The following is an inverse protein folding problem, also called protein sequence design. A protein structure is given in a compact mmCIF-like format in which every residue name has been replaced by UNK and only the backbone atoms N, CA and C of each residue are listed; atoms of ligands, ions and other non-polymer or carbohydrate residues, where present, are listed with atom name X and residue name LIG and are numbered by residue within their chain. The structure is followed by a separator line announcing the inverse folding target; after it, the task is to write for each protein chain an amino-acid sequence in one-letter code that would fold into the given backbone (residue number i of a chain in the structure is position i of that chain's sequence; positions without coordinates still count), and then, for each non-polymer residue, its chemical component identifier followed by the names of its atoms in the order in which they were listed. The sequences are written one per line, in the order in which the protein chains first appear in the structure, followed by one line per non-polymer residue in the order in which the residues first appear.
data_IF_881368697945
#
_entry.id   IF_881368697945
#
_cell.length_a   1.000
_cell.length_b   1.000
_cell.length_c   1.000
_cell.angle_alpha   90.00
_cell.angle_beta   90.00
_cell.angle_gamma   90.00
#
_symmetry.space_group_name_H-M   'P 1'
#
loop_
_entity.id
_entity.type
_entity.pdbx_description
1 polymer ?
#
# COMPACT_ATOMS: atom_id res chain seq x y z
N UNK A 1 5.42 -30.40 58.14
CA UNK A 1 5.11 -30.08 57.06
C UNK A 1 5.34 -28.71 56.09
N UNK A 2 5.46 -28.86 54.74
CA UNK A 2 5.96 -28.27 53.53
C UNK A 2 4.93 -26.94 53.87
N UNK A 3 5.44 -25.40 53.70
CA UNK A 3 6.80 -25.18 52.68
C UNK A 3 7.02 -23.83 52.49
N UNK A 4 8.32 -23.57 52.01
CA UNK A 4 9.51 -22.32 52.62
C UNK A 4 8.67 -21.26 51.36
N UNK A 5 9.27 -19.81 51.98
CA UNK A 5 9.22 -18.31 50.98
C UNK A 5 9.58 -17.69 51.89
N UNK A 6 11.20 -17.31 52.21
CA UNK A 6 11.71 -16.17 52.42
C UNK A 6 13.44 -16.35 51.36
N UNK A 7 13.52 -15.42 50.38
CA UNK A 7 14.03 -14.09 50.49
C UNK A 7 15.51 -14.35 51.08
N UNK A 8 16.70 -13.79 50.12
CA UNK A 8 17.79 -13.39 50.22
C UNK A 8 18.68 -13.05 49.50
N UNK A 9 19.22 -11.94 49.36
CA UNK A 9 20.18 -11.39 48.05
C UNK A 9 21.43 -12.63 48.20
N UNK A 10 22.10 -12.32 46.60
CA UNK A 10 23.37 -11.82 46.77
C UNK A 10 24.05 -11.80 45.36
N UNK A 11 24.07 -10.71 45.56
CA UNK A 11 25.03 -9.99 44.48
C UNK A 11 26.64 -11.08 44.35
N UNK A 12 26.68 -10.97 43.41
CA UNK A 12 28.51 -11.10 42.95
C UNK A 12 28.66 -9.96 41.79
N UNK A 13 29.55 -9.13 42.23
CA UNK A 13 29.85 -8.26 40.87
C UNK A 13 30.99 -9.12 40.74
N UNK A 14 31.05 -9.31 39.03
CA UNK A 14 31.71 -9.15 38.85
C UNK A 14 32.32 -8.62 37.43
N UNK A 15 32.87 -7.70 36.76
CA UNK A 15 33.42 -7.07 35.68
C UNK A 15 34.06 -8.04 34.38
N UNK A 16 33.21 -8.44 33.71
CA UNK A 16 33.82 -8.59 32.59
C UNK A 16 33.27 -8.12 30.92
N UNK A 17 33.70 -7.95 30.12
CA UNK A 17 33.55 -7.31 29.20
C UNK A 17 32.47 -7.45 27.98
N UNK A 18 31.99 -6.47 27.17
CA UNK A 18 31.34 -6.82 25.88
C UNK A 18 29.69 -6.24 26.71
N UNK A 19 29.90 -5.63 26.11
CA UNK A 19 28.28 -4.53 25.83
C UNK A 19 27.15 -5.62 24.84
N UNK A 20 26.56 -6.68 25.87
CA UNK A 20 25.99 -7.38 24.43
C UNK A 20 24.55 -5.95 24.66
N UNK A 21 24.96 -5.62 23.59
CA UNK A 21 23.41 -5.02 23.29
C UNK A 21 22.75 -5.77 22.59
N UNK A 22 21.54 -6.57 23.47
CA UNK A 22 20.71 -7.86 22.73
C UNK A 22 20.01 -6.75 21.90
N UNK A 23 20.11 -6.95 20.72
CA UNK A 23 19.49 -6.47 19.46
C UNK A 23 18.20 -7.31 20.06
N UNK A 24 17.15 -6.85 20.45
CA UNK A 24 15.58 -7.88 20.50
C UNK A 24 15.68 -7.82 19.10
N UNK A 25 15.07 -9.21 18.84
CA UNK A 25 14.44 -9.22 17.36
C UNK A 25 13.40 -7.90 17.21
N UNK A 26 13.61 -7.29 16.00
CA UNK A 26 12.36 -6.31 15.97
C UNK A 26 11.14 -6.74 15.96
N UNK A 27 10.53 -6.77 17.14
CA UNK A 27 9.12 -6.82 17.12
C UNK A 27 8.53 -6.81 15.97
N UNK A 28 7.39 -8.11 15.72
CA UNK A 28 6.39 -7.59 14.10
C UNK A 28 6.44 -6.37 13.70
N UNK A 29 7.52 -5.50 13.10
CA UNK A 29 7.06 -4.72 12.79
C UNK A 29 5.57 -3.75 12.11
N UNK A 30 5.15 -2.76 12.73
CA UNK A 30 3.81 -2.81 12.42
C UNK A 30 3.52 -2.88 10.74
N UNK A 31 2.79 -3.85 11.02
CA UNK A 31 1.90 -4.38 9.11
C UNK A 31 0.92 -3.10 8.72
N UNK A 32 2.18 -2.43 7.99
CA UNK A 32 1.90 -0.81 7.29
C UNK A 32 0.75 -1.47 6.42
N UNK A 33 -0.30 -1.01 6.72
CA UNK A 33 -1.67 -1.33 5.64
C UNK A 33 -1.20 -1.13 4.32
N UNK A 34 -0.68 -2.36 3.84
CA UNK A 34 -0.53 -2.61 2.31
C UNK A 34 -1.52 -2.49 1.08
N UNK A 35 -1.48 -1.32 0.97
CA UNK A 35 -2.08 -0.80 -0.52
C UNK A 35 -2.10 -1.49 -1.78
N UNK A 36 -2.41 -2.95 -2.03
CA UNK A 36 -1.87 -3.76 -2.84
C UNK A 36 -3.52 -3.32 -4.27
N UNK A 37 -2.88 -3.28 -5.34
CA UNK A 37 -3.58 -3.02 -6.43
C UNK A 37 -3.38 -4.34 -7.70
N UNK A 38 -4.04 -4.56 -8.27
CA UNK A 38 -4.26 -5.04 -9.63
C UNK A 38 -5.28 -5.01 -10.96
N UNK A 39 -4.03 -4.67 -11.74
CA UNK A 39 -4.97 -4.40 -13.31
C UNK A 39 -4.31 -5.38 -13.98
N UNK A 40 -5.33 -5.64 -15.20
CA UNK A 40 -5.59 -7.13 -16.30
C UNK A 40 -4.92 -6.25 -17.27
N UNK A 41 -5.21 -5.02 -17.38
CA UNK A 41 -5.18 -4.26 -18.87
C UNK A 41 -3.88 -3.71 -18.86
N UNK A 42 -2.80 -4.14 -20.22
CA UNK A 42 -1.73 -4.08 -20.42
C UNK A 42 -1.37 -2.50 -20.74
N UNK A 43 -2.39 -1.40 -20.66
CA UNK A 43 -2.08 0.16 -20.79
C UNK A 43 -2.59 0.54 -19.29
N UNK A 44 -2.17 -0.40 -18.53
CA UNK A 44 -2.46 0.51 -17.00
C UNK A 44 -0.49 -0.16 -16.21
N UNK A 45 0.06 0.64 -15.85
CA UNK A 45 1.35 0.73 -14.94
C UNK A 45 0.83 0.64 -13.99
N UNK A 46 1.12 -0.22 -13.41
CA UNK A 46 0.80 -0.28 -11.39
C UNK A 46 2.49 -0.08 -10.47
N UNK A 47 2.38 1.03 -9.86
CA UNK A 47 3.38 0.86 -8.81
C UNK A 47 2.90 1.01 -7.31
N UNK A 48 3.47 0.51 -6.45
CA UNK A 48 3.55 0.10 -5.03
C UNK A 48 4.26 1.02 -4.23
N UNK A 49 3.88 1.41 -3.46
CA UNK A 49 4.01 2.13 -2.17
C UNK A 49 3.71 1.84 -1.20
N UNK A 50 3.50 0.77 -0.67
CA UNK A 50 2.64 0.65 0.47
C UNK A 50 1.56 1.13 1.24
N UNK A 51 1.49 2.25 0.80
CA UNK A 51 0.03 3.26 1.63
C UNK A 51 -0.51 4.04 0.38
N UNK A 52 0.68 4.57 -0.84
CA UNK A 52 -0.27 4.96 -1.87
C UNK A 52 0.36 3.67 -3.20
N UNK A 53 -0.24 4.11 -3.82
CA UNK A 53 0.33 3.79 -5.88
C UNK A 53 0.03 4.59 -7.14
N UNK A 54 1.14 4.45 -8.16
CA UNK A 54 0.77 5.23 -9.32
C UNK A 54 0.41 4.46 -10.03
N UNK A 55 -0.36 4.68 -11.07
CA UNK A 55 -1.34 4.36 -11.96
C UNK A 55 -0.57 5.32 -13.53
N UNK A 56 -0.41 4.51 -14.58
CA UNK A 56 0.14 5.52 -15.61
C UNK A 56 -0.69 4.39 -16.50
N UNK A 57 -1.21 5.22 -17.30
CA UNK A 57 -2.29 4.88 -18.57
C UNK A 57 -2.20 6.07 -19.90
N UNK A 58 -0.97 5.39 -20.66
CA UNK A 58 -1.03 6.33 -21.75
C UNK A 58 -2.29 6.02 -22.91
N UNK A 59 -2.15 7.09 -23.56
CA UNK A 59 -3.56 7.34 -24.53
C UNK A 59 -3.33 7.65 -26.24
N UNK A 60 -2.28 7.42 -26.34
CA UNK A 60 -1.75 7.16 -28.01
C UNK A 60 -2.47 6.65 -29.12
N UNK A 61 -3.63 7.55 -29.62
CA UNK A 61 -4.34 6.28 -30.85
C UNK A 61 -5.32 5.45 -30.04
N UNK A 62 -5.66 5.09 -28.59
CA UNK A 62 -6.83 4.98 -28.09
C UNK A 62 -7.98 5.60 -28.60
N UNK A 63 -8.94 4.68 -28.92
CA UNK A 63 -10.45 5.06 -28.88
C UNK A 63 -10.72 5.13 -27.20
N UNK A 64 -12.10 5.52 -26.73
CA UNK A 64 -12.55 5.90 -25.46
C UNK A 64 -12.34 4.49 -24.98
N UNK A 65 -11.65 4.33 -23.91
CA UNK A 65 -11.14 2.66 -23.27
C UNK A 65 -11.88 3.32 -21.58
N UNK A 66 -12.23 2.08 -21.05
CA UNK A 66 -12.50 1.89 -19.52
C UNK A 66 -11.77 0.56 -18.75
N UNK A 67 -10.67 1.03 -17.81
CA UNK A 67 -9.84 0.29 -16.77
C UNK A 67 -10.78 -0.24 -15.45
N UNK A 68 -10.47 -1.29 -14.78
CA UNK A 68 -10.88 -1.42 -13.72
C UNK A 68 -9.65 -1.79 -13.09
N UNK A 69 -9.38 -1.39 -11.49
CA UNK A 69 -8.65 -1.15 -10.99
C UNK A 69 -9.12 -2.06 -9.57
N UNK A 70 -8.30 -3.11 -9.28
CA UNK A 70 -8.70 -3.29 -8.28
C UNK A 70 -8.18 -3.53 -6.94
N UNK A 71 -8.50 -3.22 -5.60
CA UNK A 71 -8.03 -3.04 -4.22
C UNK A 71 -8.10 -3.48 -3.64
N UNK A 72 -7.31 -3.85 -2.65
CA UNK A 72 -7.78 -4.26 -1.26
C UNK A 72 -8.56 -3.42 -0.16
N UNK A 73 -8.32 -2.48 -0.61
CA UNK A 73 -8.94 -0.84 0.26
C UNK A 73 -10.67 -1.05 0.14
N UNK A 74 -11.75 -0.83 1.42
CA UNK A 74 -12.77 -0.37 1.27
C UNK A 74 -12.94 0.92 1.06
N UNK A 75 -12.17 2.04 1.57
CA UNK A 75 -12.24 3.16 1.66
C UNK A 75 -10.28 3.64 1.01
N UNK A 76 -10.23 4.55 0.48
CA UNK A 76 -9.64 5.20 -0.47
C UNK A 76 -9.73 6.32 -1.31
N UNK A 77 -9.07 7.01 -1.46
CA UNK A 77 -8.84 8.20 -2.44
C UNK A 77 -7.75 8.29 -3.82
N UNK A 78 -8.36 8.21 -4.74
CA UNK A 78 -7.51 8.29 -5.72
C UNK A 78 -7.72 9.95 -6.53
N UNK A 79 -6.71 10.18 -7.21
CA UNK A 79 -6.56 11.92 -7.85
C UNK A 79 -5.72 11.89 -8.79
N UNK A 80 -5.62 12.24 -9.92
CA UNK A 80 -4.91 12.73 -10.76
C UNK A 80 -3.99 13.06 -10.24
N UNK A 81 -2.37 13.57 -10.63
CA UNK A 81 -1.30 14.79 -9.74
C UNK A 81 -1.67 15.70 -10.57
N UNK A 82 -1.35 15.45 -11.92
CA UNK A 82 -1.13 16.44 -13.13
C UNK A 82 -3.01 16.81 -13.27
N UNK A 83 -3.27 18.12 -14.51
CA UNK A 83 -4.51 18.14 -15.17
C UNK A 83 -4.83 17.25 -16.00
N UNK A 84 -5.14 16.07 -16.23
CA UNK A 84 -5.69 14.79 -16.50
C UNK A 84 -7.53 14.97 -17.47
N UNK A 85 -7.49 16.17 -18.04
CA UNK A 85 -9.38 16.48 -17.81
C UNK A 85 -9.80 15.31 -19.13
N UNK A 86 -8.85 14.78 -19.78
CA UNK A 86 -9.61 13.42 -20.68
C UNK A 86 -9.51 12.40 -19.41
N UNK A 87 -9.22 12.05 -18.75
CA UNK A 87 -9.78 10.38 -17.69
C UNK A 87 -10.72 11.07 -16.63
N UNK A 88 -11.44 10.32 -16.19
CA UNK A 88 -12.39 10.05 -15.18
C UNK A 88 -12.52 8.79 -14.58
N UNK A 89 -12.23 9.23 -13.36
CA UNK A 89 -12.08 8.51 -12.64
C UNK A 89 -13.65 7.83 -11.43
N UNK A 90 -14.19 6.63 -11.43
CA UNK A 90 -15.24 6.63 -10.67
C UNK A 90 -14.14 5.34 -9.32
N UNK A 91 -14.63 5.85 -8.38
CA UNK A 91 -14.60 5.27 -7.53
C UNK A 91 -16.06 4.42 -6.64
N UNK A 92 -15.30 2.88 -6.76
CA UNK A 92 -16.12 2.07 -6.02
C UNK A 92 -15.58 0.94 -5.20
N UNK A 93 -16.89 0.25 -4.53
CA UNK A 93 -15.95 -0.31 -3.49
C UNK A 93 -15.10 -1.06 -3.59
N UNK A 94 -13.29 -1.70 -3.28
CA UNK A 94 -12.75 -2.22 -3.80
C UNK A 94 -12.00 -2.08 -5.14
N UNK A 95 -12.47 -1.19 -5.93
CA UNK A 95 -12.39 -0.74 -7.16
C UNK A 95 -12.75 0.47 -7.71
N UNK A 96 -11.34 0.91 -8.41
CA UNK A 96 -11.61 2.07 -8.95
C UNK A 96 -11.79 1.88 -10.86
N UNK A 97 -12.74 2.40 -11.16
CA UNK A 97 -12.80 2.84 -12.59
C UNK A 97 -12.35 3.87 -13.31
N UNK A 98 -11.83 3.50 -14.32
CA UNK A 98 -10.65 4.57 -15.22
C UNK A 98 -11.27 4.74 -16.03
N UNK A 99 -11.78 5.94 -17.06
CA UNK A 99 -12.72 5.71 -18.04
C UNK A 99 -11.54 7.29 -19.20
N UNK A 100 -11.05 6.73 -19.80
CA UNK A 100 -10.35 7.63 -20.51
C UNK A 100 -10.66 8.32 -22.07
N UNK A 101 -10.77 9.26 -22.13
CA UNK A 101 -11.27 9.83 -23.66
C UNK A 101 -10.21 9.19 -24.52
N UNK A 102 -11.18 9.43 -25.70
CA UNK A 102 -10.49 9.02 -26.91
C UNK A 102 -8.91 10.50 -27.46
N UNK A 103 -8.11 9.83 -27.66
CA UNK A 103 -6.90 10.82 -28.17
C UNK A 103 -7.02 11.09 -29.86
N UNK A 104 -7.39 12.12 -29.85
CA UNK A 104 -7.12 11.93 -31.78
C UNK A 104 -6.02 13.10 -32.20
N UNK A 105 -4.71 13.04 -31.13
CA UNK A 105 -3.53 13.82 -31.48
C UNK A 105 -2.89 12.46 -31.95
N UNK A 106 -1.80 12.86 -32.76
CA UNK A 106 -0.59 11.90 -32.90
C UNK A 106 0.62 11.13 -31.48
N UNK A 107 0.71 12.49 -30.95
CA UNK A 107 1.03 12.57 -29.74
C UNK A 107 0.57 11.44 -28.31
N UNK A 108 1.27 10.30 -27.78
CA UNK A 108 0.90 10.29 -26.60
C UNK A 108 0.79 11.57 -25.52
N UNK A 109 -0.32 10.39 -24.74
CA UNK A 109 -0.72 11.55 -23.13
C UNK A 109 -0.63 10.50 -22.34
N UNK A 110 0.05 10.85 -21.39
CA UNK A 110 0.03 10.15 -19.79
C UNK A 110 -0.79 11.01 -18.71
N UNK A 111 -1.14 9.97 -17.73
CA UNK A 111 -1.40 10.41 -16.78
C UNK A 111 -0.86 9.33 -15.37
N UNK A 112 -0.23 10.17 -14.42
CA UNK A 112 -0.46 9.64 -13.27
C UNK A 112 -1.38 9.80 -12.39
N UNK A 113 -1.85 8.53 -11.84
CA UNK A 113 -3.38 8.95 -10.80
C UNK A 113 -2.53 8.62 -9.46
N UNK A 114 -2.61 8.95 -8.71
CA UNK A 114 -2.06 8.50 -7.38
C UNK A 114 -3.40 8.12 -6.31
N UNK A 115 -3.21 6.90 -5.90
CA UNK A 115 -4.43 6.28 -5.06
C UNK A 115 -4.25 5.99 -3.66
N UNK A 116 -4.25 6.56 -2.58
CA UNK A 116 -4.16 6.63 -1.43
C UNK A 116 -5.30 5.91 -0.40
N UNK A 117 -4.50 5.28 0.76
CA UNK A 117 -5.87 4.60 1.75
C UNK A 117 -5.61 5.00 3.08
N UNK A 118 -6.25 5.18 4.26
CA UNK A 118 -6.26 5.89 5.61
C UNK A 118 -5.98 4.53 6.15
N UNK A 119 -5.30 4.80 7.38
CA UNK A 119 -4.59 3.43 7.99
C UNK A 119 -5.24 3.14 9.04
N UNK A 120 -5.70 1.96 8.62
CA UNK A 120 -6.85 1.74 9.74
C UNK A 120 -5.59 0.90 11.03
N UNK A 121 -5.64 1.34 12.29
CA UNK A 121 -5.31 1.02 13.00
C UNK A 121 -5.37 -0.08 13.49
N UNK A 122 -5.00 -1.55 13.11
CA UNK A 122 -5.10 -2.54 13.66
C UNK A 122 -6.05 -4.00 12.80
N UNK A 123 -5.91 -3.24 11.48
CA UNK A 123 -6.40 -4.19 10.70
C UNK A 123 -5.39 -5.22 9.69
N UNK A 124 -5.31 -6.69 9.57
CA UNK A 124 -4.82 -7.43 8.89
C UNK A 124 -5.08 -6.74 7.77
N UNK A 125 -4.21 -6.56 6.49
CA UNK A 125 -4.66 -6.19 4.71
C UNK A 125 -4.77 -7.34 4.34
N UNK A 126 -6.36 -7.16 3.83
CA UNK A 126 -6.64 -8.37 3.25
C UNK A 126 -6.29 -8.50 2.24
N UNK A 127 -5.88 -9.85 1.45
CA UNK A 127 -5.67 -9.88 -0.29
C UNK A 127 -6.03 -9.73 -0.58
N UNK A 128 -5.89 -9.53 -1.83
CA UNK A 128 -6.55 -9.31 -2.97
C UNK A 128 -7.52 -10.51 -3.62
N UNK A 129 -8.65 -10.62 -3.13
CA UNK A 129 -9.14 -12.46 -3.50
C UNK A 129 -8.91 -12.68 -4.83
N UNK A 130 -8.52 -13.82 -5.90
CA UNK A 130 -8.41 -14.16 -6.66
C UNK A 130 -9.19 -14.41 -7.77
#
# INVERSE_FOLDING_TARGET
MKKTLLFAWALPLLAGGCSDSQTQPPGPEPETPTLALRCEDAHVTLSDEGRAALLEAPAAGLDAVVFTVLTNQEDFDAAPESKCGWITLTKEVHSLRLAVAQNSATEPRDCRIRLTAPIHGGGNPRPLKR
#
